data_IF_832168303479
#
_entry.id   IF_832168303479
#
_cell.length_a   1.000
_cell.length_b   1.000
_cell.length_c   1.000
_cell.angle_alpha   90.00
_cell.angle_beta   90.00
_cell.angle_gamma   90.00
#
_symmetry.space_group_name_H-M   'P 1'
#
loop_
_entity.id
_entity.type
_entity.pdbx_description
1 polymer ?
#
# COMPACT_ATOMS: atom_id res chain seq x y z
N UNK A 1 9.90 10.11 -20.54
CA UNK A 1 8.62 11.45 -20.13
C UNK A 1 9.11 11.17 -18.46
N UNK A 2 9.46 13.04 -17.69
CA UNK A 2 9.29 12.91 -16.28
C UNK A 2 7.82 12.63 -15.81
N UNK A 3 8.13 12.86 -14.48
CA UNK A 3 7.16 12.90 -13.64
C UNK A 3 6.75 13.36 -13.12
N UNK A 4 5.07 14.06 -13.19
CA UNK A 4 4.91 15.07 -12.45
C UNK A 4 4.52 14.66 -11.69
N UNK A 5 4.85 15.28 -10.04
CA UNK A 5 3.84 14.90 -8.65
C UNK A 5 2.51 15.84 -8.61
N UNK A 6 1.78 15.23 -7.98
CA UNK A 6 0.27 16.17 -7.31
C UNK A 6 0.80 16.63 -6.42
N UNK A 7 0.22 17.78 -6.32
CA UNK A 7 0.12 18.87 -4.68
C UNK A 7 -0.68 18.55 -4.15
N UNK A 8 -0.06 18.05 -2.26
CA UNK A 8 -1.40 17.69 -1.69
C UNK A 8 -1.52 18.61 -0.44
N UNK A 9 -2.58 18.66 0.37
CA UNK A 9 -2.38 19.08 1.35
C UNK A 9 -1.37 19.32 2.70
N UNK A 10 -1.40 20.10 3.05
CA UNK A 10 0.18 19.63 4.54
C UNK A 10 -0.60 18.82 5.54
N UNK A 11 -2.07 18.90 5.47
CA UNK A 11 -2.49 18.20 6.70
C UNK A 11 -2.51 16.07 5.91
N UNK A 12 -2.58 16.26 4.61
CA UNK A 12 -2.20 14.96 3.78
C UNK A 12 -0.72 14.45 4.30
N UNK A 13 -0.21 15.32 4.05
CA UNK A 13 1.61 15.34 4.36
C UNK A 13 1.95 14.25 6.03
N UNK A 14 1.15 15.29 6.90
CA UNK A 14 1.00 14.97 8.51
C UNK A 14 0.45 13.77 8.11
N UNK A 15 -0.71 13.67 7.88
CA UNK A 15 -1.05 11.90 7.84
C UNK A 15 -0.56 10.75 7.46
N UNK A 16 0.72 11.26 6.33
CA UNK A 16 1.67 10.46 5.57
C UNK A 16 2.81 9.63 6.27
N UNK A 17 2.97 11.09 7.41
CA UNK A 17 3.87 10.93 8.06
C UNK A 17 3.79 10.32 9.61
N UNK A 18 2.44 10.51 10.28
CA UNK A 18 1.90 9.81 11.34
C UNK A 18 1.80 8.05 10.62
N UNK A 19 1.08 8.07 9.27
CA UNK A 19 0.92 6.85 8.86
C UNK A 19 2.24 5.95 8.58
N UNK A 20 3.19 6.38 8.18
CA UNK A 20 4.40 5.89 7.82
C UNK A 20 5.28 5.26 9.42
N UNK A 21 4.76 6.22 10.68
CA UNK A 21 5.29 5.85 11.95
C UNK A 21 4.57 4.14 12.32
N UNK A 22 3.41 4.38 12.08
CA UNK A 22 2.54 3.23 12.71
C UNK A 22 2.84 1.94 11.83
N UNK A 23 3.10 2.12 10.44
CA UNK A 23 3.25 1.50 9.99
C UNK A 23 4.76 0.29 10.26
N UNK A 24 5.90 1.03 10.42
CA UNK A 24 7.46 0.92 11.08
C UNK A 24 6.72 -0.20 12.28
N UNK A 25 5.88 0.08 13.43
CA UNK A 25 5.69 -0.48 14.17
C UNK A 25 5.07 -1.99 14.15
N UNK A 26 3.82 -1.48 13.48
CA UNK A 26 2.87 -2.90 12.97
C UNK A 26 3.90 -3.85 12.06
N UNK A 27 4.57 -3.62 11.38
CA UNK A 27 5.32 -4.42 10.21
C UNK A 27 6.43 -5.05 10.86
N UNK A 28 7.20 -4.53 11.59
CA UNK A 28 8.11 -5.09 12.81
C UNK A 28 7.63 -6.02 13.76
N UNK A 29 6.95 -5.72 14.43
CA UNK A 29 6.07 -6.62 15.74
C UNK A 29 5.36 -7.63 15.45
N UNK A 30 4.67 -7.28 14.00
CA UNK A 30 4.27 -8.74 13.13
C UNK A 30 4.76 -9.24 12.52
N UNK A 31 5.81 -8.97 12.21
CA UNK A 31 7.20 -9.70 11.32
C UNK A 31 6.03 -10.17 10.00
N UNK A 32 5.74 -9.17 9.23
CA UNK A 32 5.05 -9.24 8.27
C UNK A 32 5.30 -8.49 6.80
N UNK A 33 6.74 -7.75 6.70
CA UNK A 33 7.21 -7.22 5.51
C UNK A 33 6.99 -7.43 4.40
N UNK A 34 7.54 -8.74 4.79
CA UNK A 34 7.67 -9.88 2.87
C UNK A 34 5.94 -9.72 1.74
N UNK A 35 4.85 -9.58 3.25
CA UNK A 35 3.68 -9.55 2.53
C UNK A 35 3.16 -8.56 2.46
N UNK A 36 3.73 -7.39 3.20
CA UNK A 36 3.08 -6.17 2.52
C UNK A 36 3.52 -5.40 1.54
N UNK A 37 4.96 -5.62 1.28
CA UNK A 37 6.01 -5.69 0.03
C UNK A 37 5.29 -6.22 -1.10
N UNK A 38 4.62 -7.35 -0.89
CA UNK A 38 4.11 -8.60 -2.06
C UNK A 38 2.71 -7.43 -2.32
N UNK A 39 1.95 -7.20 -1.27
CA UNK A 39 0.49 -6.64 -1.32
C UNK A 39 0.97 -5.05 -2.23
N UNK A 40 1.86 -4.65 -2.18
CA UNK A 40 2.27 -3.09 -2.84
C UNK A 40 3.28 -3.64 -4.30
N UNK A 41 3.46 -4.60 -4.71
CA UNK A 41 4.01 -5.56 -5.63
C UNK A 41 2.99 -5.84 -6.26
N UNK A 42 1.70 -6.48 -6.15
CA UNK A 42 0.73 -7.28 -6.86
C UNK A 42 -0.43 -5.71 -6.92
N UNK A 43 -0.62 -4.95 -6.26
CA UNK A 43 -1.31 -3.49 -6.35
C UNK A 43 -0.82 -2.84 -7.61
N UNK A 44 0.57 -2.75 -7.74
CA UNK A 44 0.94 -1.73 -8.88
C UNK A 44 1.42 -2.72 -9.82
N UNK A 45 1.80 -3.99 -9.88
CA UNK A 45 2.28 -5.01 -11.05
C UNK A 45 0.91 -5.15 -12.10
N UNK A 46 -0.41 -4.63 -11.88
CA UNK A 46 -1.43 -4.97 -12.76
C UNK A 46 -1.58 -3.59 -14.08
N UNK A 47 -0.60 -2.71 -13.86
CA UNK A 47 -0.14 -1.63 -14.89
C UNK A 47 -0.25 -1.77 -16.49
N UNK A 48 -0.76 -1.81 -17.11
CA UNK A 48 -0.37 -2.01 -18.80
C UNK A 48 -0.40 -0.18 -19.20
N UNK A 49 0.49 0.00 -20.37
CA UNK A 49 1.02 0.89 -20.59
C UNK A 49 0.36 1.58 -22.06
N UNK A 50 0.00 0.26 -22.35
CA UNK A 50 -0.62 0.51 -23.82
C UNK A 50 -2.73 1.18 -23.71
N UNK A 51 -3.10 0.29 -22.63
CA UNK A 51 -4.45 0.40 -22.04
C UNK A 51 -4.16 1.67 -21.23
N UNK A 52 -3.38 1.92 -20.48
CA UNK A 52 -3.22 2.57 -19.12
C UNK A 52 -4.28 2.08 -18.06
N UNK A 53 -4.39 1.04 -18.21
CA UNK A 53 -5.18 0.37 -17.09
C UNK A 53 -4.27 -0.16 -15.87
N UNK A 54 -5.20 -0.67 -15.07
CA UNK A 54 -4.53 -1.61 -13.64
C UNK A 54 -3.54 -0.13 -12.93
N UNK A 55 -2.68 -0.85 -11.96
CA UNK A 55 -1.35 -0.32 -11.60
C UNK A 55 -2.03 -0.16 -9.86
N UNK A 56 -1.14 0.72 -9.39
CA UNK A 56 -1.24 1.14 -7.74
C UNK A 56 -2.46 1.86 -7.07
N UNK A 57 -3.29 1.64 -8.12
CA UNK A 57 -4.78 2.70 -7.40
C UNK A 57 -6.21 2.26 -6.40
N UNK A 58 -5.12 1.22 -5.58
CA UNK A 58 -6.04 0.70 -3.96
C UNK A 58 -6.90 -0.08 -4.77
N UNK A 59 -7.42 -0.77 -5.83
CA UNK A 59 -8.36 -1.68 -6.18
C UNK A 59 -8.05 -3.30 -5.71
N UNK A 60 -6.56 -3.43 -5.21
CA UNK A 60 -6.40 -4.74 -4.47
C UNK A 60 -7.28 -5.22 -3.42
N UNK A 61 -7.82 -4.27 -2.76
CA UNK A 61 -9.17 -4.49 -1.49
C UNK A 61 -10.09 -5.14 -2.24
N UNK A 62 -10.61 -4.54 -3.38
CA UNK A 62 -12.02 -5.03 -4.10
C UNK A 62 -11.99 -6.77 -4.08
N UNK A 63 -13.15 -7.31 -3.89
CA UNK A 63 -12.82 -8.77 -3.68
C UNK A 63 -12.95 -9.65 -4.93
N UNK A 64 -13.56 -9.10 -6.21
CA UNK A 64 -13.03 -9.30 -7.53
C UNK A 64 -11.33 -9.13 -7.67
N UNK A 65 -10.59 -8.24 -7.31
CA UNK A 65 -9.12 -8.38 -7.74
C UNK A 65 -8.57 -9.71 -6.52
N UNK A 66 -8.89 -9.34 -5.31
CA UNK A 66 -8.63 -10.41 -4.35
C UNK A 66 -8.68 -11.97 -4.81
N UNK A 67 -10.00 -11.99 -5.10
CA UNK A 67 -10.33 -13.62 -5.79
C UNK A 67 -9.04 -14.27 -7.02
N UNK A 68 -8.01 -13.10 -7.67
CA UNK A 68 -7.59 -14.21 -8.77
C UNK A 68 -6.53 -14.64 -7.82
N UNK A 69 -5.80 -15.85 -8.52
CA UNK A 69 -5.32 -16.89 -7.87
C UNK A 69 -3.81 -16.20 -7.69
N UNK A 70 -3.60 -15.57 -8.05
CA UNK A 70 -2.39 -15.00 -7.80
C UNK A 70 -1.87 -14.10 -6.61
N UNK A 71 -3.27 -13.19 -6.39
CA UNK A 71 -3.50 -13.07 -4.96
C UNK A 71 -3.61 -13.82 -3.98
N UNK A 72 -3.48 -14.70 -3.69
CA UNK A 72 -4.29 -15.57 -2.35
C UNK A 72 -3.45 -15.22 -1.58
N UNK A 73 -3.90 -15.24 -0.84
CA UNK A 73 -2.85 -14.67 1.04
C UNK A 73 -3.00 -12.96 0.93
N UNK A 74 -2.79 -12.78 -0.06
CA UNK A 74 -2.90 -10.67 0.19
C UNK A 74 -4.02 -10.24 0.68
N UNK A 75 -5.05 -10.92 1.12
CA UNK A 75 -6.50 -10.73 1.92
C UNK A 75 -5.89 -10.51 3.43
N UNK A 76 -5.20 -11.24 3.70
CA UNK A 76 -4.17 -11.45 4.96
C UNK A 76 -3.81 -9.76 5.36
N UNK A 77 -3.17 -9.70 4.55
CA UNK A 77 -2.05 -8.28 4.12
C UNK A 77 -3.26 -7.02 4.53
N UNK A 78 -4.57 -6.66 3.92
CA UNK A 78 -5.08 -6.27 4.03
C UNK A 78 -6.03 -6.21 5.27
N UNK A 79 -6.25 -7.33 5.71
CA UNK A 79 -6.96 -6.84 7.48
C UNK A 79 -5.94 -6.79 8.12
N UNK A 80 -4.45 -6.70 8.11
CA UNK A 80 -3.82 -6.65 9.40
C UNK A 80 -3.37 -4.79 8.79
N UNK A 81 -3.30 -4.29 8.11
CA UNK A 81 -3.37 -2.50 7.64
C UNK A 81 -4.72 -2.02 7.86
N UNK A 82 -6.00 -2.51 7.93
CA UNK A 82 -7.32 -1.98 7.92
C UNK A 82 -7.27 -1.05 9.31
N UNK A 83 -7.20 -1.61 10.50
CA UNK A 83 -7.15 -0.88 11.50
C UNK A 83 -6.20 0.59 11.80
N UNK A 84 -5.21 0.57 10.90
CA UNK A 84 -4.59 1.52 10.69
C UNK A 84 -5.00 2.61 9.93
N UNK A 85 -5.41 2.15 8.49
CA UNK A 85 -6.03 2.54 7.90
C UNK A 85 -7.17 3.60 8.01
N UNK A 86 -8.09 3.02 8.74
CA UNK A 86 -8.98 3.56 9.39
C UNK A 86 -8.82 4.94 10.20
N UNK A 87 -7.62 5.11 10.72
CA UNK A 87 -6.87 5.94 11.36
C UNK A 87 -6.67 6.88 10.54
N UNK A 88 -6.65 6.75 9.16
CA UNK A 88 -5.90 7.88 8.30
C UNK A 88 -7.18 7.86 6.88
N UNK A 89 -8.34 8.49 7.42
CA UNK A 89 -9.52 8.87 6.38
C UNK A 89 -8.93 8.99 5.23
N UNK A 90 -7.87 10.54 5.12
CA UNK A 90 -7.95 11.35 4.09
C UNK A 90 -6.66 9.97 3.38
N UNK A 91 -6.13 9.70 3.78
CA UNK A 91 -4.92 9.04 3.05
C UNK A 91 -6.01 7.65 2.32
N UNK A 92 -5.30 7.71 0.47
CA UNK A 92 -6.24 6.66 -0.11
C UNK A 92 -5.44 5.65 0.30
N UNK A 93 -6.01 4.38 -0.06
CA UNK A 93 -5.44 3.18 -0.12
C UNK A 93 -4.32 3.13 -0.95
N UNK A 94 -4.40 3.73 -2.76
CA UNK A 94 -3.26 3.64 -3.38
C UNK A 94 -1.87 3.76 -2.67
N UNK A 95 -2.30 5.29 -1.95
CA UNK A 95 -1.00 5.50 -1.17
C UNK A 95 -0.69 4.84 -0.15
N UNK A 96 -1.59 4.35 0.76
CA UNK A 96 -1.35 3.71 2.10
C UNK A 96 -0.70 2.19 1.45
N UNK A 97 -1.30 1.70 0.40
CA UNK A 97 -0.63 0.44 0.47
C UNK A 97 0.84 0.30 0.04
N UNK A 98 1.21 1.13 -1.45
CA UNK A 98 2.65 1.71 -1.55
C UNK A 98 3.72 1.98 -0.56
N UNK A 99 2.98 2.90 0.46
CA UNK A 99 4.03 3.48 1.68
C UNK A 99 4.00 2.07 2.59
N UNK A 100 2.91 0.94 2.76
CA UNK A 100 3.19 -0.32 3.44
C UNK A 100 4.33 -1.22 2.96
N UNK A 101 4.68 -1.07 1.16
CA UNK A 101 5.40 -1.50 0.65
C UNK A 101 7.00 -0.92 0.98
N UNK A 102 6.99 0.10 0.55
CA UNK A 102 8.49 0.93 0.82
C UNK A 102 8.31 0.71 2.49
N UNK A 103 7.86 1.01 3.88
CA UNK A 103 7.92 0.96 5.41
C UNK A 103 8.59 -0.57 4.82
N UNK A 104 8.24 -1.33 4.61
CA UNK A 104 8.40 -2.75 4.61
C UNK A 104 9.91 -2.95 4.17
N UNK A 105 10.02 -2.85 2.70
CA UNK A 105 12.04 -2.58 2.89
C UNK A 105 12.35 -2.06 3.88
N UNK A 106 12.64 -0.89 4.04
CA UNK A 106 13.14 -0.20 5.34
C UNK A 106 13.17 -0.83 6.63
N UNK A 107 12.04 -1.45 6.86
CA UNK A 107 12.16 -1.93 8.25
C UNK A 107 13.48 -3.39 8.47
N UNK A 108 13.44 -3.39 7.03
CA UNK A 108 13.92 -5.10 7.27
C UNK A 108 15.51 -4.14 6.38
N UNK A 109 15.34 -3.34 6.59
CA UNK A 109 17.23 -2.55 6.17
C UNK A 109 17.75 -2.72 4.85
N UNK A 110 16.32 -1.97 3.98
CA UNK A 110 17.23 -1.88 2.78
C UNK A 110 16.68 -0.40 2.32
#
# INVERSE_FOLDING_TARGET
MGKSYPTVSEEYLKAIDKAKRKLRGLIAEKNCAPLMLRLGWHSAGTYDQATKTGGPFGTMRLKSELGHGANSGVDIAIRLLEPIKEQFPTISYADFYQLAGVVAVEVTGG
#
